data_IF_730611488595
#
_entry.id   IF_730611488595
#
_cell.length_a   1.000
_cell.length_b   1.000
_cell.length_c   1.000
_cell.angle_alpha   90.00
_cell.angle_beta   90.00
_cell.angle_gamma   90.00
#
_symmetry.space_group_name_H-M   'P 1'
#
loop_
_entity.id
_entity.type
_entity.pdbx_description
1 polymer ?
#
# COMPACT_ATOMS: atom_id res chain seq x y z
N UNK A 1 -4.72 -5.83 4.81
CA UNK A 1 -4.51 -7.00 5.66
C UNK A 1 -5.67 -7.14 6.65
N UNK A 2 -6.11 -6.28 7.29
CA UNK A 2 -7.12 -6.36 8.66
C UNK A 2 -8.45 -7.14 8.15
N UNK A 3 -8.56 -7.06 7.12
CA UNK A 3 -9.88 -7.61 6.23
C UNK A 3 -9.93 -9.32 5.72
N UNK A 4 -8.60 -9.29 5.32
CA UNK A 4 -8.29 -11.16 5.40
C UNK A 4 -8.13 -11.09 6.77
N UNK A 5 -7.59 -11.01 7.22
CA UNK A 5 -7.26 -11.71 8.64
C UNK A 5 -8.72 -12.13 10.02
N UNK A 6 -9.39 -11.44 9.28
CA UNK A 6 -11.36 -11.27 10.01
C UNK A 6 -11.70 -12.46 9.06
N UNK A 7 -11.66 -12.44 7.69
CA UNK A 7 -12.25 -13.43 6.92
C UNK A 7 -11.72 -14.65 7.22
N UNK A 8 -10.36 -14.94 7.41
CA UNK A 8 -9.79 -16.31 7.49
C UNK A 8 -10.15 -16.69 9.14
N UNK A 9 -10.37 -15.53 9.79
CA UNK A 9 -10.90 -16.33 11.20
C UNK A 9 -12.22 -16.89 11.28
N UNK A 10 -13.27 -15.82 10.13
CA UNK A 10 -14.78 -16.83 10.07
C UNK A 10 -14.39 -18.35 9.37
N UNK A 11 -13.45 -18.27 7.85
CA UNK A 11 -13.00 -18.95 7.41
C UNK A 11 -12.66 -20.54 8.49
N UNK A 12 -11.98 -20.19 8.85
CA UNK A 12 -11.31 -21.13 10.04
C UNK A 12 -12.54 -21.66 11.11
N UNK A 13 -13.49 -20.91 11.37
CA UNK A 13 -14.37 -20.94 12.74
C UNK A 13 -15.14 -22.11 12.01
N UNK A 14 -16.02 -21.26 10.36
CA UNK A 14 -16.89 -22.78 9.73
C UNK A 14 -16.44 -24.20 9.86
N UNK A 15 -14.77 -23.84 9.66
CA UNK A 15 -14.07 -25.55 9.12
C UNK A 15 -14.00 -26.17 10.64
N UNK A 16 -14.00 -26.11 11.97
CA UNK A 16 -13.81 -26.62 13.10
C UNK A 16 -15.41 -26.81 13.42
N UNK A 17 -16.07 -25.90 13.02
CA UNK A 17 -17.86 -26.27 13.02
C UNK A 17 -18.24 -27.24 12.77
N UNK A 18 -17.55 -27.50 10.94
CA UNK A 18 -17.66 -28.41 10.37
C UNK A 18 -16.36 -30.08 10.54
N UNK A 19 -15.90 -30.04 11.55
CA UNK A 19 -15.26 -30.95 11.91
C UNK A 19 -14.15 -31.74 11.13
N UNK A 20 -14.12 -30.12 10.06
CA UNK A 20 -13.07 -31.35 8.93
C UNK A 20 -11.45 -30.15 9.13
N UNK A 21 -11.50 -29.77 10.39
CA UNK A 21 -10.07 -28.70 10.63
C UNK A 21 -8.60 -29.74 10.93
N UNK A 22 -8.93 -31.18 10.71
CA UNK A 22 -7.93 -31.81 10.57
C UNK A 22 -7.51 -32.70 9.47
N UNK A 23 -7.89 -32.26 8.43
CA UNK A 23 -7.80 -32.46 6.68
C UNK A 23 -7.43 -31.41 6.06
N UNK A 24 -6.21 -31.46 5.31
CA UNK A 24 -5.59 -30.38 5.01
C UNK A 24 -6.16 -30.15 3.70
N UNK A 25 -6.86 -30.88 2.77
CA UNK A 25 -7.69 -30.43 1.70
C UNK A 25 -9.34 -30.24 1.67
N UNK A 26 -9.62 -30.32 3.17
CA UNK A 26 -11.53 -29.87 2.95
C UNK A 26 -11.80 -28.62 2.77
N UNK A 27 -12.12 -28.44 2.04
CA UNK A 27 -12.72 -27.22 1.74
C UNK A 27 -14.23 -26.87 2.93
N UNK A 28 -13.96 -25.71 3.29
CA UNK A 28 -15.57 -25.06 3.66
C UNK A 28 -16.70 -24.61 2.85
N UNK A 29 -17.49 -24.74 3.28
CA UNK A 29 -18.67 -24.31 2.76
C UNK A 29 -19.01 -22.60 2.84
N UNK A 30 -17.95 -21.84 2.22
CA UNK A 30 -18.14 -20.49 2.06
C UNK A 30 -17.67 -19.97 1.27
N UNK A 31 -18.60 -19.30 0.57
CA UNK A 31 -19.07 -18.66 -0.94
C UNK A 31 -17.60 -17.23 -0.79
N UNK A 32 -17.00 -17.91 -2.41
CA UNK A 32 -16.08 -16.20 -2.50
C UNK A 32 -16.00 -14.98 -2.58
N UNK A 33 -17.38 -14.60 -2.20
CA UNK A 33 -18.02 -13.38 -2.03
C UNK A 33 -17.29 -12.61 -0.71
N UNK A 34 -17.02 -13.50 0.16
CA UNK A 34 -16.33 -13.07 1.22
C UNK A 34 -14.79 -12.12 0.92
N UNK A 35 -14.55 -12.68 -0.21
CA UNK A 35 -12.97 -12.08 -0.59
C UNK A 35 -13.33 -10.45 -1.22
N UNK A 36 -14.36 -10.09 -1.65
CA UNK A 36 -14.67 -9.31 -2.41
C UNK A 36 -14.65 -7.28 -2.18
N UNK A 37 -14.69 -7.90 -0.56
CA UNK A 37 -14.07 -6.56 0.18
C UNK A 37 -12.62 -6.42 0.40
N UNK A 38 -12.27 -7.31 0.57
CA UNK A 38 -10.46 -6.72 0.38
C UNK A 38 -10.65 -6.49 -1.26
N UNK A 39 -10.69 -7.25 -2.21
CA UNK A 39 -10.37 -6.71 -3.56
C UNK A 39 -10.35 -5.30 -3.52
N UNK A 40 -12.05 -5.03 -3.40
CA UNK A 40 -12.09 -3.35 -3.89
C UNK A 40 -11.44 -2.78 -2.82
N UNK A 41 -11.35 -3.10 -1.36
CA UNK A 41 -10.03 -1.87 -0.54
C UNK A 41 -8.75 -1.98 -1.37
N UNK A 42 -8.30 -3.05 -1.73
CA UNK A 42 -6.76 -3.15 -2.32
C UNK A 42 -6.57 -2.48 -3.71
N UNK A 43 -8.07 -2.33 -4.59
CA UNK A 43 -7.94 -2.11 -6.03
C UNK A 43 -8.09 -0.29 -6.01
N UNK A 44 -8.94 0.17 -4.49
CA UNK A 44 -9.25 1.36 -4.20
C UNK A 44 -7.76 2.24 -3.84
N UNK A 45 -7.15 1.29 -2.89
CA UNK A 45 -5.47 2.02 -2.25
C UNK A 45 -4.79 2.25 -3.26
N UNK A 46 -4.54 1.19 -4.55
CA UNK A 46 -3.57 0.97 -5.50
C UNK A 46 -3.77 2.05 -6.56
N UNK A 47 -5.15 2.39 -6.93
CA UNK A 47 -5.57 3.85 -7.36
C UNK A 47 -4.74 4.94 -6.93
N UNK A 48 -5.48 4.78 -5.88
CA UNK A 48 -4.93 6.54 -4.78
C UNK A 48 -3.32 6.36 -4.67
N UNK A 49 -2.88 5.37 -4.46
CA UNK A 49 -1.71 5.12 -4.11
C UNK A 49 -0.92 5.82 -5.68
N UNK A 50 -1.16 4.64 -6.82
CA UNK A 50 -0.46 5.47 -8.01
C UNK A 50 -0.80 6.96 -8.60
N UNK A 51 -2.00 7.52 -8.34
CA UNK A 51 -1.88 8.92 -8.71
C UNK A 51 -1.66 10.04 -8.07
N UNK A 52 -1.83 9.59 -6.16
CA UNK A 52 -0.72 10.56 -5.42
C UNK A 52 0.97 10.39 -5.47
N UNK A 53 1.89 9.32 -5.34
CA UNK A 53 3.15 9.06 -6.06
C UNK A 53 3.47 9.57 -7.69
N UNK A 54 2.40 9.72 -8.47
CA UNK A 54 2.71 10.26 -9.65
C UNK A 54 2.89 11.27 -9.77
N UNK A 55 1.62 12.41 -9.19
CA UNK A 55 1.49 13.85 -9.16
C UNK A 55 2.50 14.61 -7.94
N UNK A 56 2.97 13.47 -7.18
CA UNK A 56 4.13 14.15 -6.35
C UNK A 56 5.59 13.74 -7.26
N UNK A 57 5.65 13.27 -8.01
CA UNK A 57 7.01 12.97 -8.46
C UNK A 57 6.88 13.68 -9.74
N UNK A 58 5.50 14.32 -10.66
CA UNK A 58 5.92 15.21 -11.74
C UNK A 58 5.97 16.75 -10.71
N UNK A 59 5.43 17.20 -9.51
CA UNK A 59 5.71 18.01 -9.06
C UNK A 59 7.07 18.34 -8.27
N UNK A 60 7.96 17.07 -8.02
CA UNK A 60 9.00 17.47 -7.45
C UNK A 60 10.50 17.01 -8.20
N UNK A 61 10.05 16.27 -9.48
CA UNK A 61 10.84 16.00 -10.49
C UNK A 61 10.71 16.93 -11.62
N UNK A 62 11.27 17.49 -11.99
CA UNK A 62 11.28 18.11 -13.43
C UNK A 62 11.29 16.67 -14.76
N UNK A 63 10.58 17.12 -15.90
CA UNK A 63 10.41 16.05 -16.86
C UNK A 63 11.65 15.76 -17.41
N UNK A 64 12.79 16.56 -17.65
CA UNK A 64 14.01 16.10 -17.52
C UNK A 64 14.54 14.35 -16.68
N UNK A 65 13.98 14.49 -15.71
CA UNK A 65 14.32 13.00 -14.67
C UNK A 65 13.50 12.24 -14.94
N UNK A 66 12.31 12.01 -15.68
CA UNK A 66 11.40 10.98 -15.79
C UNK A 66 11.49 9.34 -15.47
N UNK A 67 13.12 9.19 -16.07
CA UNK A 67 13.82 8.12 -16.06
C UNK A 67 14.29 7.67 -14.27
N UNK A 68 14.66 8.69 -13.71
CA UNK A 68 14.84 8.19 -12.63
C UNK A 68 13.92 8.00 -11.78
N UNK A 69 12.32 8.63 -12.16
CA UNK A 69 11.26 8.26 -11.10
C UNK A 69 11.02 6.92 -11.20
N UNK A 70 10.77 6.35 -12.28
CA UNK A 70 10.82 5.28 -12.85
C UNK A 70 11.68 4.37 -12.53
N UNK A 71 12.73 4.46 -12.23
CA UNK A 71 14.16 3.45 -11.69
C UNK A 71 13.34 3.72 -10.26
N UNK A 72 13.30 4.70 -9.50
CA UNK A 72 13.40 4.27 -8.04
C UNK A 72 12.04 3.90 -7.82
N UNK A 73 10.78 3.84 -8.45
CA UNK A 73 9.74 3.25 -8.65
C UNK A 73 9.81 1.17 -8.56
N UNK A 74 10.74 1.56 -9.56
CA UNK A 74 11.05 -0.43 -9.70
C UNK A 74 12.16 -0.80 -8.83
N UNK A 75 12.83 0.26 -8.22
CA UNK A 75 14.03 -0.30 -6.75
C UNK A 75 13.05 -0.41 -6.03
N UNK A 76 11.90 0.74 -5.47
CA UNK A 76 10.96 0.40 -4.65
C UNK A 76 10.21 -1.16 -4.27
N UNK A 77 9.56 -1.59 -5.55
CA UNK A 77 9.45 -2.16 -5.81
C UNK A 77 9.92 -4.11 -5.41
N UNK A 78 11.43 -3.69 -5.86
CA UNK A 78 11.91 -4.62 -5.89
C UNK A 78 12.59 -4.85 -4.00
N UNK A 79 12.87 -3.60 -3.76
CA UNK A 79 12.73 -3.72 -2.07
C UNK A 79 11.82 -3.98 -1.24
N UNK A 80 10.31 -3.94 -1.74
CA UNK A 80 9.25 -4.25 -0.83
C UNK A 80 9.48 -6.43 -1.24
N UNK A 81 9.78 -6.40 -2.28
CA UNK A 81 9.98 -8.10 -2.54
C UNK A 81 10.79 -8.81 -1.62
N UNK A 82 12.05 -8.00 -1.48
CA UNK A 82 13.28 -8.64 -0.25
C UNK A 82 12.44 -8.53 1.03
N UNK A 83 11.77 -7.57 1.40
CA UNK A 83 11.13 -7.05 2.45
C UNK A 83 9.94 -8.05 3.08
N UNK A 84 9.26 -8.84 1.85
CA UNK A 84 8.50 -9.76 2.21
C UNK A 84 9.09 -10.98 2.40
N UNK A 85 10.04 -11.25 1.26
CA UNK A 85 10.59 -12.59 1.11
C UNK A 85 11.80 -12.47 3.40
N UNK A 86 12.28 -11.56 3.45
CA UNK A 86 12.57 -11.11 4.61
C UNK A 86 11.48 -11.77 5.35
N UNK A 87 10.35 -11.11 5.65
CA UNK A 87 9.03 -11.53 6.79
C UNK A 87 8.98 -12.77 6.70
N UNK A 88 8.89 -13.28 5.44
CA UNK A 88 8.12 -15.15 5.33
C UNK A 88 9.51 -15.71 5.80
N UNK A 89 10.84 -15.47 6.08
CA UNK A 89 11.95 -16.12 6.08
C UNK A 89 11.98 -16.13 7.62
N UNK A 90 11.52 -14.83 8.34
CA UNK A 90 11.87 -14.81 9.80
C UNK A 90 10.30 -15.36 10.68
N UNK A 91 9.00 -15.78 10.08
CA UNK A 91 8.46 -16.40 10.10
C UNK A 91 8.52 -17.59 10.60
N UNK A 92 9.24 -18.24 9.51
CA UNK A 92 9.64 -19.66 8.86
C UNK A 92 10.74 -19.88 9.94
N UNK A 93 11.52 -18.85 10.36
CA UNK A 93 12.63 -19.06 10.78
C UNK A 93 12.33 -19.09 12.75
N UNK A 94 11.18 -18.62 13.24
CA UNK A 94 10.98 -18.70 14.73
C UNK A 94 10.03 -19.84 14.78
N UNK A 95 9.71 -20.33 13.51
CA UNK A 95 8.77 -21.23 13.69
C UNK A 95 9.77 -22.59 14.05
N UNK A 96 10.92 -22.88 13.16
CA UNK A 96 11.64 -24.11 13.10
C UNK A 96 12.66 -24.58 14.46
N UNK A 97 12.62 -23.91 15.32
CA UNK A 97 12.90 -23.82 16.70
C UNK A 97 11.93 -24.59 17.47
N UNK A 98 10.64 -24.29 17.52
CA UNK A 98 9.63 -24.54 17.86
C UNK A 98 9.17 -25.64 17.81
N UNK A 99 9.30 -27.24 17.99
CA UNK A 99 8.66 -28.48 17.47
C UNK A 99 6.85 -28.29 17.61
N UNK A 100 5.89 -27.25 17.43
CA UNK A 100 4.92 -27.11 17.11
C UNK A 100 4.59 -26.23 16.51
N UNK A 101 3.08 -26.97 15.54
CA UNK A 101 2.12 -26.48 14.81
C UNK A 101 2.91 -25.23 14.00
N UNK A 102 3.24 -25.44 12.75
CA UNK A 102 3.40 -24.09 12.30
C UNK A 102 2.39 -22.84 12.24
N UNK A 103 2.62 -21.42 12.17
CA UNK A 103 1.34 -20.65 11.55
C UNK A 103 1.12 -20.24 10.35
N UNK A 104 2.31 -21.19 9.68
CA UNK A 104 1.85 -21.63 8.15
C UNK A 104 2.36 -23.09 7.74
N UNK A 105 1.36 -23.89 8.28
CA UNK A 105 1.85 -24.94 8.31
C UNK A 105 0.94 -25.85 7.02
N UNK A 106 1.72 -26.98 6.98
CA UNK A 106 1.27 -27.65 5.67
C UNK A 106 -0.20 -27.98 5.64
N UNK A 107 -0.85 -27.92 6.53
CA UNK A 107 -2.28 -28.08 6.62
C UNK A 107 -3.20 -26.40 7.23
N UNK A 108 -3.35 -26.05 5.58
CA UNK A 108 -3.83 -25.04 6.06
C UNK A 108 -4.95 -24.37 6.87
N UNK A 109 -5.88 -25.58 7.54
CA UNK A 109 -7.10 -25.64 8.64
C UNK A 109 -6.22 -25.45 9.65
N UNK A 110 -5.07 -25.65 9.69
CA UNK A 110 -4.87 -25.79 11.60
C UNK A 110 -3.63 -24.81 11.56
N UNK A 111 -3.31 -24.12 9.96
CA UNK A 111 -2.12 -23.39 10.09
C UNK A 111 -3.33 -21.44 11.32
N UNK A 112 -2.49 -20.88 11.84
CA UNK A 112 -2.97 -19.72 12.01
C UNK A 112 -2.44 -18.49 10.96
N UNK A 113 -3.04 -18.86 10.11
CA UNK A 113 -2.94 -17.64 9.01
C UNK A 113 -3.36 -16.38 10.02
N UNK A 114 -4.31 -16.03 10.45
CA UNK A 114 -4.46 -14.88 10.78
C UNK A 114 -3.60 -14.07 12.15
N UNK A 115 -2.53 -14.71 12.06
CA UNK A 115 -1.65 -14.24 12.98
C UNK A 115 -0.46 -13.26 12.31
N UNK A 116 -0.32 -14.38 11.01
CA UNK A 116 0.55 -13.54 9.53
C UNK A 116 -0.26 -12.06 9.07
N UNK A 117 -1.71 -12.20 9.15
CA UNK A 117 -2.29 -11.53 8.67
C UNK A 117 -2.32 -9.88 9.70
N UNK A 118 -2.56 -10.60 10.88
CA UNK A 118 -2.43 -9.43 11.84
C UNK A 118 -0.44 -9.08 11.86
N UNK A 119 0.10 -9.92 11.74
CA UNK A 119 1.51 -8.97 11.46
C UNK A 119 1.96 -7.90 10.77
N UNK A 120 1.62 -8.44 9.40
CA UNK A 120 1.05 -7.40 8.16
C UNK A 120 0.44 -6.25 8.64
N UNK A 121 -0.90 -6.59 9.22
CA UNK A 121 -1.42 -5.52 9.27
C UNK A 121 -0.82 -4.22 10.17
N UNK A 122 -0.52 -4.87 11.37
CA UNK A 122 0.45 -3.98 12.38
C UNK A 122 1.53 -3.41 11.28
N UNK A 123 2.32 -3.98 10.69
CA UNK A 123 3.66 -3.67 9.71
C UNK A 123 2.84 -2.02 8.91
N UNK A 124 1.93 -2.77 8.36
CA UNK A 124 1.00 -1.55 7.44
C UNK A 124 1.03 -0.59 8.01
N UNK A 125 -0.23 -0.82 9.29
CA UNK A 125 -0.08 0.95 10.37
C UNK A 125 1.08 1.61 10.53
N UNK A 126 1.80 0.92 10.83
CA UNK A 126 3.42 1.45 11.49
C UNK A 126 3.93 1.92 10.30
N UNK A 127 3.74 1.12 9.17
CA UNK A 127 4.59 2.40 7.72
C UNK A 127 4.07 3.39 7.53
N UNK A 128 2.55 3.15 7.78
CA UNK A 128 1.39 4.49 7.45
C UNK A 128 1.88 5.82 8.69
N UNK A 129 2.36 5.57 10.19
CA UNK A 129 2.32 6.60 10.60
C UNK A 129 3.76 7.08 10.63
N UNK A 130 4.68 5.91 10.08
CA UNK A 130 5.93 6.86 9.70
C UNK A 130 5.79 7.73 8.09
N UNK A 131 5.37 7.30 7.68
CA UNK A 131 4.66 7.80 6.41
C UNK A 131 3.81 9.35 6.35
N UNK A 132 3.05 9.56 7.47
CA UNK A 132 2.54 10.99 8.31
C UNK A 132 3.02 11.65 9.13
N UNK A 133 4.49 10.96 9.47
CA UNK A 133 5.69 11.48 10.41
C UNK A 133 6.74 12.65 9.19
N UNK A 134 7.08 11.43 8.14
CA UNK A 134 7.48 12.48 7.18
C UNK A 134 6.85 13.21 6.59
N UNK A 135 5.50 12.94 5.94
CA UNK A 135 4.84 13.54 5.25
C UNK A 135 4.60 14.86 6.29
N UNK A 136 4.66 15.08 7.76
CA UNK A 136 4.59 16.11 8.57
C UNK A 136 6.35 17.16 8.94
N UNK A 137 6.84 16.76 8.44
CA UNK A 137 8.32 17.18 8.97
C UNK A 137 8.84 17.59 6.93
N UNK A 138 8.50 17.11 6.45
CA UNK A 138 9.07 17.17 4.78
C UNK A 138 8.19 19.46 4.69
N UNK A 139 7.25 19.28 5.38
CA UNK A 139 6.48 20.80 5.37
C UNK A 139 5.46 21.01 4.26
N UNK A 140 4.93 22.01 4.54
CA UNK A 140 3.96 22.46 3.59
C UNK A 140 4.55 22.86 2.19
N UNK A 141 3.89 21.99 0.88
CA UNK A 141 4.83 22.46 -0.39
C UNK A 141 3.99 24.31 -0.46
N UNK A 142 5.11 25.00 -1.07
CA UNK A 142 5.10 26.40 -0.97
C UNK A 142 5.08 26.78 -2.05
N UNK A 143 3.90 25.63 -3.03
CA UNK A 143 3.43 25.88 -3.88
C UNK A 143 2.57 26.97 -4.96
N UNK A 144 1.44 27.51 -3.84
CA UNK A 144 0.21 27.82 -4.43
C UNK A 144 0.46 29.68 -4.20
N UNK A 145 1.47 30.28 -4.25
CA UNK A 145 1.81 31.93 -4.08
C UNK A 145 2.40 32.35 -5.15
N UNK A 146 2.66 31.59 -6.02
CA UNK A 146 3.94 32.23 -7.03
C UNK A 146 3.69 32.64 -8.40
N UNK A 147 2.54 31.60 -8.81
CA UNK A 147 1.75 31.10 -10.32
C UNK A 147 0.50 32.36 -10.38
N UNK A 148 -0.21 33.73 -9.17
CA UNK A 148 -1.11 34.41 -9.66
C UNK A 148 -0.37 35.50 -9.85
N UNK A 149 0.31 35.83 -9.01
CA UNK A 149 1.58 37.07 -9.13
C UNK A 149 2.13 37.37 -10.18
N UNK A 150 2.73 36.83 -11.16
CA UNK A 150 3.46 36.50 -12.54
C UNK A 150 2.42 36.86 -13.51
N UNK A 151 1.29 36.14 -13.72
CA UNK A 151 0.13 36.26 -14.64
C UNK A 151 -0.51 37.81 -14.91
N UNK A 152 -0.36 37.88 -13.38
CA UNK A 152 -0.95 39.57 -13.41
C UNK A 152 -0.31 40.38 -13.50
N UNK A 153 0.83 40.36 -13.46
CA UNK A 153 2.00 41.15 -13.74
C UNK A 153 2.03 41.40 -15.01
N UNK A 154 2.42 40.43 -16.07
CA UNK A 154 2.34 40.10 -17.58
C UNK A 154 0.89 40.91 -18.05
N UNK A 155 0.03 40.53 -17.73
CA UNK A 155 -1.22 40.76 -18.07
C UNK A 155 -1.86 42.46 -18.10
N UNK A 156 -0.39 43.00 -16.95
CA UNK A 156 -1.21 43.99 -17.02
C UNK A 156 0.15 45.11 -17.88
N UNK A 157 1.08 44.88 -18.33
CA UNK A 157 1.92 45.22 -19.09
C UNK A 157 1.65 45.48 -20.32
N UNK A 158 0.99 44.20 -21.52
CA UNK A 158 0.35 44.31 -22.77
C UNK A 158 -0.67 45.29 -23.03
N UNK A 159 -1.34 45.73 -22.35
CA UNK A 159 -2.44 46.56 -22.63
C UNK A 159 -2.42 48.46 -22.40
N UNK A 160 -0.61 49.11 -22.72
CA UNK A 160 -0.62 50.10 -22.62
C UNK A 160 -0.03 50.70 -24.33
N UNK A 161 0.21 50.13 -24.96
CA UNK A 161 1.11 50.20 -26.10
C UNK A 161 0.49 50.31 -27.68
N UNK A 162 -0.87 50.37 -27.92
CA UNK A 162 -1.55 50.15 -28.61
C UNK A 162 -2.05 51.66 -29.30
N UNK A 163 -1.87 52.14 -28.55
CA UNK A 163 -2.50 54.17 -29.11
C UNK A 163 -1.63 54.93 -29.02
N UNK A 164 -0.43 55.22 -30.03
CA UNK A 164 -0.24 55.92 -30.72
C UNK A 164 0.33 56.59 -32.02
N UNK A 165 -0.41 57.07 -33.02
CA UNK A 165 0.09 57.72 -34.05
C UNK A 165 0.75 57.48 -35.60
N UNK A 166 -0.36 57.65 -36.58
CA UNK A 166 -0.60 58.08 -37.38
C UNK A 166 0.75 58.25 -38.35
#
# INVERSE_FOLDING_TARGET
>A
MAVLAIIERVRRETAIREGISDIPDAVTHMSAMWLLPFYFLLGFSEAMNGVGLNEFFYTELPKSMSSVASNLYSIGLSAASLVASFIVGNVRGFISEANQESWVSSNINKGHYDYYYWLLSSLGVANFIYYLACSKAYGPCKGGQKGITGDVREGLIDDDDDDDVV
#
